data_IF_738256290054
#
_entry.id   IF_738256290054
#
_cell.length_a   1.000
_cell.length_b   1.000
_cell.length_c   1.000
_cell.angle_alpha   90.00
_cell.angle_beta   90.00
_cell.angle_gamma   90.00
#
_symmetry.space_group_name_H-M   'P 1'
#
loop_
_entity.id
_entity.type
_entity.pdbx_description
1 polymer ?
#
# COMPACT_ATOMS: atom_id res chain seq x y z
N UNK A 1 2.61 -2.32 -20.09
CA UNK A 1 3.61 -1.53 -19.15
C UNK A 1 4.50 -3.10 -19.33
N UNK A 2 6.08 -3.20 -19.43
CA UNK A 2 7.07 -4.08 -19.00
C UNK A 2 7.30 -4.02 -17.31
N UNK A 3 8.00 -4.72 -16.70
CA UNK A 3 8.31 -4.65 -15.30
C UNK A 3 9.13 -3.36 -14.69
N UNK A 4 10.07 -3.39 -15.68
CA UNK A 4 11.14 -2.36 -15.59
C UNK A 4 10.64 -1.09 -15.94
N UNK A 5 9.78 -0.63 -17.16
CA UNK A 5 8.98 0.26 -17.14
C UNK A 5 8.24 0.32 -15.65
N UNK A 6 7.43 -0.36 -15.38
CA UNK A 6 6.71 0.13 -14.47
C UNK A 6 7.66 0.60 -12.75
N UNK A 7 8.65 -0.23 -12.51
CA UNK A 7 9.82 0.08 -11.73
C UNK A 7 10.20 1.47 -12.02
N UNK A 8 10.25 1.79 -13.29
CA UNK A 8 10.83 3.26 -13.43
C UNK A 8 9.87 4.62 -13.04
N UNK A 9 8.88 4.33 -13.44
CA UNK A 9 7.37 5.00 -13.54
C UNK A 9 6.70 5.26 -12.13
N UNK A 10 7.15 4.04 -11.16
CA UNK A 10 6.33 4.02 -9.69
C UNK A 10 6.80 5.00 -9.32
N UNK A 11 5.92 5.55 -8.38
CA UNK A 11 6.04 7.27 -7.66
C UNK A 11 5.19 7.21 -6.60
N UNK A 12 5.18 8.25 -5.58
CA UNK A 12 4.67 8.28 -4.77
C UNK A 12 3.29 9.33 -5.18
N UNK A 13 2.18 9.25 -5.17
CA UNK A 13 0.89 10.32 -5.41
C UNK A 13 0.02 9.88 -4.55
N UNK A 14 0.50 12.13 -4.20
CA UNK A 14 -0.31 12.31 -2.80
C UNK A 14 -1.36 13.72 -3.20
N UNK A 15 -1.75 13.60 -4.72
CA UNK A 15 -2.82 14.59 -4.93
C UNK A 15 -4.17 13.99 -5.25
N UNK A 16 -4.93 14.53 -5.51
CA UNK A 16 -6.48 14.23 -5.78
C UNK A 16 -6.80 13.17 -6.80
N UNK A 17 -7.51 12.15 -6.64
CA UNK A 17 -8.13 11.41 -7.46
C UNK A 17 -9.71 11.87 -8.05
N UNK A 18 -9.65 11.59 -9.08
CA UNK A 18 -11.16 11.36 -9.98
C UNK A 18 -11.90 10.06 -9.38
N UNK A 19 -13.03 10.86 -9.35
CA UNK A 19 -14.34 10.17 -9.29
C UNK A 19 -14.81 9.20 -10.28
N UNK A 20 -13.77 7.98 -9.93
CA UNK A 20 -14.14 6.87 -11.03
C UNK A 20 -13.72 5.95 -10.34
N UNK A 21 -14.68 5.07 -10.15
CA UNK A 21 -14.30 3.36 -9.37
C UNK A 21 -13.50 2.75 -9.93
N UNK A 22 -12.47 2.15 -9.35
CA UNK A 22 -11.46 1.13 -9.72
C UNK A 22 -12.49 -0.75 -9.76
N UNK A 23 -12.50 -0.89 -10.85
CA UNK A 23 -12.71 -2.56 -10.72
C UNK A 23 -12.35 -3.39 -10.39
N UNK A 24 -13.27 -3.94 -9.65
CA UNK A 24 -12.95 -4.97 -8.43
C UNK A 24 -11.80 -6.02 -9.22
N UNK A 25 -12.19 -5.93 -10.29
CA UNK A 25 -11.13 -7.31 -10.88
C UNK A 25 -9.25 -7.03 -10.90
N UNK A 26 -9.19 -5.00 -11.19
CA UNK A 26 -8.21 -4.96 -11.37
C UNK A 26 -7.84 -4.60 -9.70
N UNK A 27 -8.60 -4.19 -8.51
CA UNK A 27 -8.03 -4.53 -7.18
C UNK A 27 -7.67 -6.08 -7.03
N UNK A 28 -8.47 -6.97 -7.47
CA UNK A 28 -7.80 -8.53 -7.21
C UNK A 28 -6.54 -8.14 -7.80
N UNK A 29 -6.55 -8.16 -9.05
CA UNK A 29 -4.78 -8.38 -9.70
C UNK A 29 -3.92 -7.98 -8.80
N UNK A 30 -3.82 -6.64 -7.93
CA UNK A 30 -2.87 -5.61 -7.99
C UNK A 30 -3.21 -6.53 -6.15
N UNK A 31 -3.97 -6.97 -5.19
CA UNK A 31 -3.63 -7.51 -4.38
C UNK A 31 -3.06 -8.97 -4.40
N UNK A 32 -3.59 -9.70 -5.49
CA UNK A 32 -2.38 -11.07 -6.11
C UNK A 32 -1.39 -10.75 -6.31
N UNK A 33 -0.77 -9.85 -6.69
CA UNK A 33 0.42 -9.26 -6.83
C UNK A 33 1.00 -8.96 -5.66
N UNK A 34 0.56 -8.36 -4.73
CA UNK A 34 0.93 -8.82 -3.20
C UNK A 34 1.53 -10.03 -2.71
N UNK A 35 0.43 -10.90 -2.70
CA UNK A 35 0.49 -11.92 -2.13
C UNK A 35 1.79 -12.59 -2.96
N UNK A 36 1.99 -12.37 -3.66
CA UNK A 36 2.91 -13.10 -4.47
C UNK A 36 4.83 -12.75 -4.31
N UNK A 37 4.49 -11.64 -2.90
CA UNK A 37 5.75 -11.27 -2.88
C UNK A 37 6.45 -12.35 -1.73
N UNK A 38 7.82 -12.79 -1.85
CA UNK A 38 8.20 -13.69 -1.31
C UNK A 38 8.20 -13.13 0.71
N UNK A 39 8.19 -14.16 1.56
CA UNK A 39 7.87 -14.08 2.72
C UNK A 39 9.57 -14.92 3.92
N UNK A 40 9.67 -14.16 4.83
CA UNK A 40 10.43 -15.31 5.47
C UNK A 40 10.14 -16.28 5.78
N UNK A 41 11.33 -17.05 5.67
CA UNK A 41 10.65 -18.90 5.78
C UNK A 41 9.44 -19.38 5.22
N UNK A 42 8.84 -18.72 4.06
CA UNK A 42 7.17 -19.19 3.15
C UNK A 42 6.18 -18.64 4.64
N UNK A 43 6.46 -17.63 5.52
CA UNK A 43 5.09 -17.59 6.71
C UNK A 43 4.02 -17.08 6.17
N UNK A 44 4.25 -16.45 5.04
CA UNK A 44 3.22 -15.53 4.74
C UNK A 44 2.43 -14.62 5.60
N UNK A 45 2.87 -13.86 6.29
CA UNK A 45 2.52 -12.81 7.32
C UNK A 45 1.73 -12.08 6.98
N UNK A 46 1.57 -11.57 5.96
CA UNK A 46 0.90 -10.30 5.03
C UNK A 46 -0.59 -10.74 4.69
N UNK A 47 -1.07 -9.82 5.05
CA UNK A 47 -3.19 -9.99 4.92
C UNK A 47 -3.27 -8.83 4.31
N UNK A 48 -4.24 -8.25 3.36
CA UNK A 48 -4.73 -7.38 2.57
C UNK A 48 -6.41 -7.29 3.03
N UNK A 49 -6.27 -6.11 2.95
CA UNK A 49 -8.16 -5.72 2.95
C UNK A 49 -8.45 -4.71 2.17
N UNK A 50 -9.32 -4.90 0.99
CA UNK A 50 -9.53 -3.84 -0.10
C UNK A 50 -10.86 -3.11 0.54
N UNK A 51 -10.90 -1.77 0.29
CA UNK A 51 -11.90 -0.95 0.68
C UNK A 51 -12.51 -0.45 -0.18
N UNK A 52 -13.77 -0.31 -1.25
CA UNK A 52 -14.32 0.17 -2.47
C UNK A 52 -15.66 0.81 -1.85
N UNK A 53 -16.45 0.71 -0.44
CA UNK A 53 -17.56 1.01 -0.25
C UNK A 53 -17.52 2.26 0.41
N UNK A 54 -18.08 3.40 -0.22
CA UNK A 54 -17.73 5.13 -0.42
C UNK A 54 -18.25 5.01 1.38
N UNK A 55 -19.31 4.38 2.07
CA UNK A 55 -18.90 4.90 3.89
C UNK A 55 -18.14 4.38 4.44
N UNK A 56 -17.69 3.32 4.17
CA UNK A 56 -16.51 2.63 5.00
C UNK A 56 -15.31 3.49 4.30
N UNK A 57 -15.17 3.90 2.98
CA UNK A 57 -13.91 5.25 2.85
C UNK A 57 -14.06 6.26 3.39
N UNK A 58 -15.47 6.68 3.49
CA UNK A 58 -15.38 8.14 4.33
C UNK A 58 -15.36 8.27 5.86
N UNK A 59 -15.59 7.10 6.53
CA UNK A 59 -15.03 6.73 7.86
C UNK A 59 -13.49 6.88 8.28
N UNK A 60 -13.19 5.73 7.27
CA UNK A 60 -11.24 5.79 6.96
C UNK A 60 -10.69 7.10 6.51
N UNK A 61 -11.43 7.96 5.90
CA UNK A 61 -10.69 9.37 5.69
C UNK A 61 -10.87 10.26 6.60
N UNK A 62 -12.31 10.29 7.11
CA UNK A 62 -12.41 11.07 8.29
C UNK A 62 -11.41 10.80 9.76
N UNK A 63 -10.06 9.63 9.91
CA UNK A 63 -9.77 9.61 10.82
C UNK A 63 -8.44 9.64 10.74
N UNK A 64 -7.64 9.66 9.30
CA UNK A 64 -6.13 10.09 8.31
C UNK A 64 -5.84 11.63 8.44
N UNK A 65 -5.21 12.23 9.38
CA UNK A 65 -4.61 13.48 9.28
C UNK A 65 -3.16 13.31 8.82
N UNK A 66 -2.53 13.89 7.67
CA UNK A 66 -3.20 14.85 6.94
C UNK A 66 -4.08 14.33 6.23
N UNK A 67 -4.82 14.63 5.47
CA UNK A 67 -5.51 14.52 4.38
C UNK A 67 -5.03 14.00 2.59
N UNK A 68 -4.60 12.99 3.31
CA UNK A 68 -4.23 11.68 2.11
C UNK A 68 -5.51 11.03 1.33
N UNK A 69 -5.08 10.74 0.50
CA UNK A 69 -6.19 9.32 0.08
C UNK A 69 -7.44 9.84 0.36
N UNK A 70 -7.93 11.45 0.69
CA UNK A 70 -9.14 11.78 1.05
C UNK A 70 -10.24 11.52 -0.60
N UNK A 71 -9.81 11.58 -1.39
CA UNK A 71 -11.00 11.18 -2.62
C UNK A 71 -10.26 9.86 -3.71
N UNK A 72 -9.64 8.92 -2.86
CA UNK A 72 -9.38 7.99 -3.25
C UNK A 72 -10.27 6.87 -3.53
N UNK A 73 -10.80 6.05 -4.71
CA UNK A 73 -11.94 5.62 -4.79
C UNK A 73 -11.89 4.19 -4.22
N UNK A 74 -10.76 3.41 -3.81
CA UNK A 74 -10.76 2.55 -3.05
C UNK A 74 -9.12 2.82 -2.52
N UNK A 75 -9.14 1.98 -1.44
CA UNK A 75 -7.78 1.28 -0.75
C UNK A 75 -7.61 0.54 -0.39
N UNK A 76 -6.62 0.04 -0.53
CA UNK A 76 -5.65 -1.05 0.25
C UNK A 76 -5.34 -0.98 1.46
N UNK A 77 -5.79 -1.81 2.18
CA UNK A 77 -5.16 -1.75 3.92
C UNK A 77 -3.96 -2.86 4.06
N UNK A 78 -3.41 -2.49 4.45
CA UNK A 78 -1.90 -3.85 4.72
C UNK A 78 -1.87 -4.34 6.06
N UNK A 79 -1.96 -5.60 6.41
CA UNK A 79 -1.97 -5.79 7.84
C UNK A 79 -0.98 -7.13 7.83
N UNK A 80 -0.34 -7.31 9.18
CA UNK A 80 0.92 -8.49 9.19
C UNK A 80 0.43 -8.67 10.45
N UNK A 81 1.26 -10.09 10.64
CA UNK A 81 1.32 -10.71 11.69
C UNK A 81 2.75 -10.88 12.01
N UNK A 82 2.61 -10.88 13.30
CA UNK A 82 4.26 -10.93 14.34
C UNK A 82 4.54 -12.17 14.67
N UNK A 83 5.03 -12.78 13.48
CA UNK A 83 5.29 -14.05 13.81
C UNK A 83 7.02 -14.69 13.70
N UNK A 84 7.81 -15.14 14.40
CA UNK A 84 9.13 -15.57 14.74
C UNK A 84 8.93 -17.04 13.46
N UNK A 85 10.05 -16.19 12.66
CA UNK A 85 10.14 -17.31 10.88
C UNK A 85 11.33 -18.07 11.52
N UNK A 86 12.39 -17.64 11.94
CA UNK A 86 13.74 -17.94 12.00
C UNK A 86 14.54 -17.53 13.32
N UNK A 87 15.52 -18.63 14.30
CA UNK A 87 15.85 -18.23 15.22
C UNK A 87 15.39 -17.18 16.01
N UNK A 88 14.23 -16.79 16.41
CA UNK A 88 13.45 -15.77 17.00
C UNK A 88 13.65 -14.11 16.22
N UNK A 89 13.54 -14.75 15.22
CA UNK A 89 13.82 -13.06 13.80
C UNK A 89 12.24 -13.04 13.61
N UNK A 90 11.79 -12.19 13.44
CA UNK A 90 10.42 -11.36 12.90
C UNK A 90 11.06 -10.46 11.17
N UNK A 91 10.36 -11.20 10.41
CA UNK A 91 10.23 -10.51 9.35
C UNK A 91 9.25 -10.16 8.53
N UNK A 92 8.16 -9.69 9.26
CA UNK A 92 6.96 -9.26 9.21
C UNK A 92 7.28 -7.86 8.35
N UNK A 93 8.44 -6.97 8.80
CA UNK A 93 8.24 -5.76 8.25
C UNK A 93 8.82 -5.76 6.36
N UNK A 94 9.66 -6.94 6.56
CA UNK A 94 10.14 -7.21 5.15
C UNK A 94 9.13 -8.07 4.18
N UNK A 95 8.55 -8.92 4.74
CA UNK A 95 7.32 -9.38 3.77
C UNK A 95 6.49 -8.55 3.49
N UNK A 96 5.82 -7.43 4.49
CA UNK A 96 4.71 -6.43 3.98
C UNK A 96 4.94 -5.61 2.96
N UNK A 97 6.82 -5.38 3.41
CA UNK A 97 7.44 -4.46 2.04
C UNK A 97 7.45 -4.96 1.10
N UNK A 98 7.97 -5.89 0.48
CA UNK A 98 7.75 -6.88 -0.49
C UNK A 98 6.32 -6.62 -1.32
N UNK A 99 5.57 -6.88 -0.38
CA UNK A 99 4.62 -6.98 -0.99
C UNK A 99 3.72 -5.90 -1.08
N UNK A 100 3.67 -4.73 -0.72
CA UNK A 100 3.76 -3.35 -1.13
C UNK A 100 3.93 -2.96 -1.96
N UNK A 101 5.64 -3.08 -2.26
CA UNK A 101 6.35 -2.79 -3.67
C UNK A 101 5.75 -3.51 -4.92
N UNK A 102 5.07 -4.36 -4.34
CA UNK A 102 4.98 -5.45 -5.82
C UNK A 102 3.50 -4.95 -6.26
N UNK A 103 2.75 -4.45 -5.28
CA UNK A 103 1.21 -4.09 -5.67
C UNK A 103 2.11 -2.62 -6.07
N UNK A 104 2.19 -1.49 -5.71
CA UNK A 104 2.39 -0.64 -6.64
C UNK A 104 2.83 -0.53 -7.66
N UNK A 105 3.66 -1.31 -7.80
CA UNK A 105 4.46 -1.65 -9.44
C UNK A 105 2.82 -2.33 -10.30
N UNK A 106 1.88 -3.24 -9.39
CA UNK A 106 1.05 -3.70 -10.47
C UNK A 106 -0.38 -2.63 -10.58
N UNK A 107 -0.30 -1.62 -9.60
CA UNK A 107 -1.42 -0.23 -9.63
C UNK A 107 -0.63 0.52 -11.08
N UNK A 108 0.83 0.75 -10.64
CA UNK A 108 1.03 2.15 -12.01
C UNK A 108 0.65 1.21 -13.40
N UNK A 109 1.39 -0.61 -13.29
CA UNK A 109 0.74 -1.18 -14.83
C UNK A 109 -0.41 -0.88 -15.38
N UNK A 110 -1.22 -0.80 -14.49
CA UNK A 110 -2.53 -0.92 -14.84
C UNK A 110 -3.27 0.38 -14.81
N UNK A 111 -2.35 1.55 -15.00
CA UNK A 111 -2.97 3.16 -15.10
C UNK A 111 -3.05 3.35 -13.74
N UNK A 112 -3.27 3.20 -12.54
CA UNK A 112 -3.63 4.09 -11.40
C UNK A 112 -2.37 4.65 -10.66
N UNK A 113 -2.63 5.22 -9.66
CA UNK A 113 -1.48 5.82 -8.86
C UNK A 113 -1.88 5.52 -7.50
N UNK A 114 -0.82 5.89 -6.51
CA UNK A 114 -0.58 5.16 -5.59
C UNK A 114 0.39 6.19 -4.37
N UNK A 115 0.39 5.32 -3.50
CA UNK A 115 1.54 6.08 -2.53
C UNK A 115 1.69 4.86 -1.26
N UNK A 116 3.04 4.63 -0.72
CA UNK A 116 2.70 4.50 0.70
C UNK A 116 2.27 4.70 1.67
N UNK A 117 1.51 4.80 2.55
CA UNK A 117 0.95 5.35 3.22
C UNK A 117 1.31 4.52 4.83
N UNK A 118 2.29 5.11 5.38
CA UNK A 118 2.41 4.40 6.55
C UNK A 118 2.84 5.30 7.66
N UNK A 119 3.80 6.32 7.39
CA UNK A 119 4.53 7.18 9.08
C UNK A 119 3.70 7.30 9.85
N UNK A 120 2.48 8.42 8.76
CA UNK A 120 2.10 8.96 9.91
C UNK A 120 -0.15 7.99 10.13
N UNK A 121 0.60 6.81 10.14
CA UNK A 121 -0.87 6.08 10.17
C UNK A 121 -0.07 5.14 11.74
N UNK A 122 1.15 4.92 11.55
CA UNK A 122 1.80 4.16 12.57
C UNK A 122 2.17 4.92 13.77
N UNK A 123 1.94 6.66 13.31
CA UNK A 123 2.55 7.52 14.57
C UNK A 123 2.27 7.95 15.96
N UNK A 124 2.31 8.32 17.07
CA UNK A 124 1.29 8.43 18.33
C UNK A 124 -0.12 8.23 17.92
N UNK A 125 -0.24 9.21 16.93
CA UNK A 125 -1.92 9.34 17.36
C UNK A 125 -2.50 7.98 17.20
N UNK A 126 -2.08 6.76 16.36
CA UNK A 126 -2.45 5.13 16.18
C UNK A 126 -3.34 4.89 15.48
N UNK A 127 -3.50 5.57 14.40
CA UNK A 127 -4.75 6.57 13.40
C UNK A 127 -4.59 4.35 12.87
N UNK A 128 -4.24 3.91 12.80
CA UNK A 128 -3.77 2.66 12.13
C UNK A 128 -5.00 1.53 13.09
N UNK A 129 -5.06 1.34 14.55
CA UNK A 129 -6.18 1.25 15.47
C UNK A 129 -7.10 1.74 14.75
N UNK A 130 -7.57 2.74 14.65
CA UNK A 130 -8.84 3.82 14.73
C UNK A 130 -9.18 2.92 13.22
N UNK A 131 -8.36 3.07 12.08
CA UNK A 131 -9.36 2.21 10.80
C UNK A 131 -8.87 0.59 10.95
N UNK A 132 -8.35 0.07 11.60
CA UNK A 132 -8.37 -1.27 11.95
C UNK A 132 -9.77 -1.84 12.99
N UNK A 133 -9.89 -0.77 14.09
CA UNK A 133 -11.85 -0.77 14.55
C UNK A 133 -12.44 -0.40 13.41
N UNK A 134 -12.68 0.44 12.60
CA UNK A 134 -13.88 0.51 11.52
C UNK A 134 -13.75 -0.98 10.66
N UNK A 135 -12.87 -1.63 10.74
CA UNK A 135 -12.18 -2.92 9.36
C UNK A 135 -12.78 -3.83 10.42
N UNK A 136 -12.82 -3.88 11.51
CA UNK A 136 -13.00 -5.01 12.37
C UNK A 136 -11.92 -6.22 12.14
N UNK A 137 -10.80 -5.31 12.12
CA UNK A 137 -9.66 -6.34 12.28
C UNK A 137 -9.19 -7.18 13.28
N UNK A 138 -8.94 -8.32 13.36
CA UNK A 138 -8.92 -9.34 14.56
C UNK A 138 -7.48 -9.07 15.29
N UNK A 139 -7.40 -9.07 16.59
CA UNK A 139 -5.86 -8.44 17.30
C UNK A 139 -5.00 -9.20 17.25
N UNK A 140 -4.46 -10.25 16.40
CA UNK A 140 -3.49 -10.80 15.92
C UNK A 140 -2.88 -10.31 14.65
N UNK A 141 -3.82 -9.61 14.33
CA UNK A 141 -2.91 -8.63 13.36
C UNK A 141 -2.46 -7.18 13.01
N UNK A 142 -1.77 -6.53 12.84
CA UNK A 142 -1.59 -5.33 13.07
C UNK A 142 -1.79 -4.57 12.03
N UNK A 143 -2.54 -3.19 11.70
CA UNK A 143 -2.80 -2.78 10.21
C UNK A 143 -1.38 -1.69 10.44
N UNK A 144 -0.67 -1.57 9.47
CA UNK A 144 1.04 -1.02 9.24
C UNK A 144 0.33 0.05 8.06
N UNK A 145 -0.20 -0.58 6.39
CA UNK A 145 0.04 0.51 5.93
C UNK A 145 -1.35 0.83 5.22
N UNK A 146 -1.50 1.54 4.56
CA UNK A 146 -3.09 1.85 3.33
C UNK A 146 -2.24 2.16 1.94
N UNK A 147 -2.76 1.84 1.07
CA UNK A 147 -2.72 1.88 -0.71
C UNK A 147 -3.81 2.68 -1.25
N UNK A 148 -3.75 4.16 -1.49
CA UNK A 148 -4.80 4.57 -2.20
C UNK A 148 -4.78 4.37 -2.90
N UNK A 149 -6.03 3.66 -3.88
CA UNK A 149 -5.46 3.25 -5.41
C UNK A 149 -6.63 4.03 -6.39
N UNK A 150 -6.58 4.63 -7.59
CA UNK A 150 -7.05 5.53 -8.79
C UNK A 150 -6.48 6.40 -9.74
N UNK A 151 -7.09 6.96 -10.59
CA UNK A 151 -6.84 8.18 -11.51
C UNK A 151 -6.75 8.79 -11.04
N UNK A 152 -4.94 9.56 -11.12
CA UNK A 152 -4.77 11.09 -10.93
C UNK A 152 -5.53 11.61 -11.72
N UNK A 153 -6.18 13.24 -10.67
CA UNK A 153 -6.67 13.84 -11.07
C UNK A 153 -5.64 15.04 -12.20
N UNK A 154 -4.42 15.26 -11.18
CA UNK A 154 -3.43 15.87 -11.93
C UNK A 154 -2.18 15.14 -12.93
N UNK A 155 -1.33 15.40 -13.30
CA UNK A 155 -0.13 15.29 -13.95
C UNK A 155 0.43 14.80 -13.15
N UNK A 156 0.89 13.34 -12.71
CA UNK A 156 2.12 13.05 -11.74
C UNK A 156 4.04 13.48 -11.96
N UNK A 157 4.10 14.05 -10.95
CA UNK A 157 5.63 14.26 -11.14
C UNK A 157 6.62 13.66 -10.87
N UNK A 158 7.28 12.81 -11.69
CA UNK A 158 8.36 11.82 -11.21
C UNK A 158 9.40 12.33 -10.09
N UNK A 159 9.80 11.84 -9.15
CA UNK A 159 11.13 12.26 -7.94
C UNK A 159 12.28 12.26 -9.01
N UNK A 160 13.62 12.86 -8.87
CA UNK A 160 14.87 13.31 -9.16
C UNK A 160 15.35 12.11 -8.10
N UNK A 161 16.41 11.05 -8.39
CA UNK A 161 16.72 10.15 -8.16
C UNK A 161 18.17 10.70 -8.05
N UNK A 162 18.90 10.31 -7.00
CA UNK A 162 20.47 9.96 -7.20
C UNK A 162 21.13 9.10 -8.40
N UNK A 163 22.00 9.44 -8.40
CA UNK A 163 23.05 9.11 -9.95
C UNK A 163 23.37 7.98 -9.28
N UNK A 164 23.20 6.81 -10.62
CA UNK A 164 23.88 5.54 -10.24
C UNK A 164 25.42 5.43 -9.55
N UNK A 165 26.31 5.84 -10.18
CA UNK A 165 27.38 6.31 -8.94
C UNK A 165 27.82 6.81 -7.76
N UNK A 166 26.82 7.17 -7.46
CA UNK A 166 26.34 7.86 -6.07
C UNK A 166 26.48 6.51 -5.13
N UNK A 167 25.45 5.60 -5.45
CA UNK A 167 24.93 4.67 -5.07
C UNK A 167 25.17 3.29 -5.03
N UNK A 168 26.34 2.90 -6.10
CA UNK A 168 26.64 1.64 -6.65
C UNK A 168 27.81 1.53 -7.18
N UNK A 169 28.90 0.19 -6.85
CA UNK A 169 30.17 0.20 -6.97
C UNK A 169 30.36 -1.16 -7.54
N UNK A 170 31.33 -1.40 -8.61
CA UNK A 170 31.68 -2.79 -8.93
C UNK A 170 32.87 -3.08 -8.48
#
# INVERSE_FOLDING_TARGET
>A
MNVIEAIKNRHSYRGKYKNISVPRKDLQMIMDAGLEAPSGCNKQTTSLICVDDPEILKKITGVIEPPVAQTAPALICVLTQRICAYRDKCYSVQDYSAAIENMLLAIVALGYQSCWYEGHITDEDRICDKIASILNVPDDYDLVCILPVGIAEDEPTLPKKKDFSERCWF
#
